data_IF_998257449253
#
_entry.id   IF_998257449253
#
_cell.length_a   1.000
_cell.length_b   1.000
_cell.length_c   1.000
_cell.angle_alpha   90.00
_cell.angle_beta   90.00
_cell.angle_gamma   90.00
#
_symmetry.space_group_name_H-M   'P 1'
#
loop_
_entity.id
_entity.type
_entity.pdbx_description
1 polymer ?
#
# COMPACT_ATOMS: atom_id res chain seq x y z
N UNK A 1 16.83 -4.08 20.81
CA UNK A 1 15.45 -4.25 20.10
C UNK A 1 15.68 -4.03 18.55
N UNK A 2 14.59 -4.27 17.67
CA UNK A 2 14.93 -3.69 16.48
C UNK A 2 15.23 -2.66 15.79
N UNK A 3 16.27 -2.10 15.23
CA UNK A 3 16.15 -0.51 14.41
C UNK A 3 15.01 0.16 13.60
N UNK A 4 14.43 -0.99 13.08
CA UNK A 4 13.05 -0.72 12.09
C UNK A 4 11.82 -1.00 13.01
N UNK A 5 11.68 -1.17 14.12
CA UNK A 5 10.76 -1.60 15.01
C UNK A 5 9.48 -0.31 14.80
N UNK A 6 9.79 1.46 14.41
CA UNK A 6 8.85 1.90 13.90
C UNK A 6 7.92 2.05 12.30
N UNK A 7 8.88 1.13 11.66
CA UNK A 7 8.09 0.49 10.60
C UNK A 7 7.20 -0.61 10.74
N UNK A 8 8.06 -1.40 11.00
CA UNK A 8 6.63 -2.23 11.40
C UNK A 8 5.58 -1.95 12.32
N UNK A 9 5.53 -1.22 12.91
CA UNK A 9 4.64 -0.44 13.84
C UNK A 9 3.29 0.10 12.88
N UNK A 10 4.26 1.05 12.36
CA UNK A 10 3.64 1.99 11.07
C UNK A 10 2.46 0.85 9.97
N UNK A 11 3.66 -0.55 9.52
CA UNK A 11 2.86 -1.70 8.88
C UNK A 11 1.92 -2.72 9.43
N UNK A 12 2.09 -2.67 11.08
CA UNK A 12 0.76 -3.42 11.69
C UNK A 12 -0.25 -2.01 12.11
N UNK A 13 -0.08 -1.32 11.95
CA UNK A 13 -1.22 -0.20 11.55
C UNK A 13 -1.60 -0.25 10.46
N UNK A 14 -1.33 -0.43 8.94
CA UNK A 14 -2.31 -0.44 7.89
C UNK A 14 -3.00 -2.04 7.61
N UNK A 15 -2.09 -3.24 8.32
CA UNK A 15 -2.87 -4.39 8.61
C UNK A 15 -4.35 -4.08 8.24
N UNK A 16 -5.36 -4.03 9.32
CA UNK A 16 -6.35 -3.79 9.66
C UNK A 16 -7.29 -3.09 8.59
N UNK A 17 -6.58 -2.38 7.65
CA UNK A 17 -6.95 -1.36 6.02
C UNK A 17 -7.17 -2.57 4.96
N UNK A 18 -5.88 -2.94 4.99
CA UNK A 18 -5.32 -3.89 4.25
C UNK A 18 -6.70 -5.04 3.93
N UNK A 19 -7.21 -6.03 5.34
CA UNK A 19 -7.96 -6.53 5.50
C UNK A 19 -9.43 -6.16 5.22
N UNK A 20 -9.52 -4.50 5.11
CA UNK A 20 -10.50 -4.66 4.70
C UNK A 20 -11.23 -4.86 2.96
N UNK A 21 -9.69 -4.60 2.31
CA UNK A 21 -10.16 -4.98 1.16
C UNK A 21 -10.63 -6.26 0.74
N UNK A 22 -10.61 -6.75 1.42
CA UNK A 22 -10.96 -8.35 1.43
C UNK A 22 -12.41 -8.39 1.72
N UNK A 23 -12.77 -8.22 2.78
CA UNK A 23 -14.08 -7.73 3.31
C UNK A 23 -15.30 -7.24 2.38
N UNK A 24 -14.67 -6.15 1.83
CA UNK A 24 -15.29 -5.27 0.25
C UNK A 24 -15.38 -6.29 -0.46
N UNK A 25 -14.40 -7.09 -0.87
CA UNK A 25 -14.09 -8.50 -2.25
C UNK A 25 -15.75 -9.31 -1.59
N UNK A 26 -15.34 -9.57 -0.35
CA UNK A 26 -16.58 -10.61 -0.14
C UNK A 26 -17.82 -10.03 0.04
N UNK A 27 -18.02 -8.58 0.52
CA UNK A 27 -19.56 -7.93 1.04
C UNK A 27 -19.88 -7.85 -1.18
N UNK A 28 -18.92 -7.49 -2.10
CA UNK A 28 -19.46 -7.42 -3.58
C UNK A 28 -19.98 -9.00 -4.03
N UNK A 29 -19.95 -9.82 -3.46
CA UNK A 29 -20.52 -11.02 -3.81
C UNK A 29 -22.38 -11.79 -3.47
N UNK A 30 -22.52 -10.38 -2.52
CA UNK A 30 -24.21 -10.51 -2.30
C UNK A 30 -24.95 -9.78 -2.84
N UNK A 31 -25.84 -8.98 -2.56
CA UNK A 31 -26.59 -8.40 -3.66
C UNK A 31 -25.94 -7.00 -4.05
N UNK A 32 -24.90 -6.40 -3.47
CA UNK A 32 -24.08 -5.46 -3.68
C UNK A 32 -24.11 -3.97 -2.73
N UNK A 33 -25.19 -4.26 -1.76
CA UNK A 33 -25.50 -3.36 -0.96
C UNK A 33 -24.44 -2.98 0.25
N UNK A 34 -23.94 -1.46 0.03
CA UNK A 34 -23.09 -0.94 0.49
C UNK A 34 -21.70 -1.21 -0.02
N UNK A 35 -21.13 -1.60 -1.62
CA UNK A 35 -20.29 -1.61 -2.26
C UNK A 35 -19.56 -0.26 -2.45
N UNK A 36 -20.33 0.56 -2.82
CA UNK A 36 -19.94 1.96 -3.26
C UNK A 36 -19.29 2.97 -2.03
N UNK A 37 -20.00 2.26 -0.87
CA UNK A 37 -19.33 2.78 0.72
C UNK A 37 -18.58 1.77 0.45
N UNK A 38 -17.85 0.98 0.71
CA UNK A 38 -17.09 -0.22 0.70
C UNK A 38 -15.44 0.67 -0.24
N UNK A 39 -16.13 0.60 -1.95
CA UNK A 39 -14.84 1.37 -2.37
C UNK A 39 -14.15 2.72 -1.89
N UNK A 40 -15.44 3.51 -1.44
CA UNK A 40 -15.55 5.09 -0.85
C UNK A 40 -13.99 5.05 -0.05
N UNK A 41 -14.59 3.50 1.27
CA UNK A 41 -13.43 3.97 2.36
C UNK A 41 -12.24 3.27 1.80
N UNK A 42 -12.29 2.09 1.11
CA UNK A 42 -10.68 1.82 0.18
C UNK A 42 -10.26 2.75 -0.54
N UNK A 43 -10.76 3.31 -1.72
CA UNK A 43 -9.84 4.72 -2.08
C UNK A 43 -9.91 5.64 -1.22
N UNK A 44 -10.26 5.62 -0.54
CA UNK A 44 -9.66 6.80 0.69
C UNK A 44 -8.55 6.53 1.53
N UNK A 45 -8.31 4.95 1.75
CA UNK A 45 -7.14 4.75 2.51
C UNK A 45 -6.08 4.47 1.28
N UNK A 46 -6.85 3.99 0.02
CA UNK A 46 -5.55 3.76 -1.03
C UNK A 46 -4.40 5.08 -1.25
N UNK A 47 -5.57 6.38 -1.18
CA UNK A 47 -4.99 7.27 -1.77
C UNK A 47 -4.55 8.36 -0.89
N UNK A 48 -4.94 8.38 0.70
CA UNK A 48 -4.36 9.07 1.52
C UNK A 48 -3.58 8.71 2.63
N UNK A 49 -3.28 7.23 2.47
CA UNK A 49 -2.43 6.43 3.60
C UNK A 49 -1.43 5.60 2.34
N UNK A 50 -1.97 4.75 1.79
CA UNK A 50 -0.83 3.57 1.22
C UNK A 50 -0.44 4.04 0.14
N UNK A 51 -0.65 4.81 -0.99
CA UNK A 51 0.41 5.17 -1.99
C UNK A 51 1.26 6.28 -1.55
N UNK A 52 1.11 7.15 -0.54
CA UNK A 52 1.83 7.91 -0.43
C UNK A 52 3.06 7.22 0.49
N UNK A 53 2.57 6.41 1.52
CA UNK A 53 3.59 5.69 1.98
C UNK A 53 4.76 4.75 0.92
N UNK A 54 4.15 3.95 -0.07
CA UNK A 54 5.00 3.17 -1.23
C UNK A 54 5.67 4.25 -1.80
N UNK A 55 5.33 5.70 -2.49
CA UNK A 55 6.43 6.67 -2.63
C UNK A 55 7.32 7.40 -1.95
N UNK A 56 7.27 6.90 -0.48
CA UNK A 56 8.22 7.45 0.61
C UNK A 56 9.05 6.16 1.04
N UNK A 57 8.55 5.17 0.75
CA UNK A 57 9.49 3.70 0.40
C UNK A 57 10.55 3.81 -1.07
N UNK A 58 9.75 3.89 -1.64
CA UNK A 58 10.51 4.39 -3.49
C UNK A 58 11.50 5.46 -3.11
N UNK A 59 11.53 6.12 -2.67
CA UNK A 59 12.33 7.53 -2.44
C UNK A 59 13.39 7.47 -1.49
N UNK A 60 13.12 6.84 -0.63
CA UNK A 60 13.80 6.57 0.83
C UNK A 60 14.70 5.23 1.36
N UNK A 61 13.60 4.70 1.77
CA UNK A 61 13.86 2.96 2.28
C UNK A 61 14.42 2.00 1.27
N UNK A 62 14.17 2.12 0.10
CA UNK A 62 15.07 1.19 -1.22
C UNK A 62 16.53 1.40 -1.22
N UNK A 63 16.69 2.57 -1.83
CA UNK A 63 18.00 3.44 -1.68
C UNK A 63 18.81 2.71 -0.55
N UNK A 64 18.16 2.87 0.72
CA UNK A 64 19.14 2.18 1.59
C UNK A 64 19.23 1.26 1.72
N UNK A 65 18.05 0.02 1.25
CA UNK A 65 18.12 -1.19 1.40
C UNK A 65 19.18 -1.63 0.58
N UNK A 66 19.00 -0.84 -0.90
CA UNK A 66 20.25 -1.08 -2.20
C UNK A 66 21.81 -0.98 -1.45
N UNK A 67 21.94 0.06 -1.09
CA UNK A 67 23.17 0.27 0.29
C UNK A 67 23.49 -0.89 0.58
N UNK A 68 22.74 -1.10 1.87
CA UNK A 68 23.10 -2.39 2.51
C UNK A 68 23.00 -3.61 1.97
N UNK A 69 22.53 -3.87 0.71
CA UNK A 69 22.88 -5.30 0.31
C UNK A 69 24.73 -5.06 -0.57
N UNK A 70 24.76 -3.40 -1.37
CA UNK A 70 25.98 -3.45 -2.35
C UNK A 70 24.85 -3.65 -3.70
N UNK A 71 23.77 -4.13 -3.83
CA UNK A 71 23.23 -4.58 -5.16
C UNK A 71 22.41 -3.17 -5.55
N UNK A 72 22.86 -2.02 -6.56
CA UNK A 72 21.86 -1.35 -7.23
C UNK A 72 20.73 -2.04 -8.02
N UNK A 73 20.01 -1.48 -7.78
CA UNK A 73 18.87 -1.31 -8.44
C UNK A 73 17.78 -3.29 -7.89
N UNK A 74 18.44 -3.83 -7.12
CA UNK A 74 18.01 -4.87 -5.96
C UNK A 74 16.03 -4.94 -5.76
N UNK A 75 15.99 -3.33 -5.57
CA UNK A 75 14.43 -3.31 -5.11
C UNK A 75 13.65 -2.85 -6.56
N UNK A 76 14.30 -3.13 -7.72
CA UNK A 76 13.28 -3.14 -8.84
C UNK A 76 12.28 -3.40 -9.04
N UNK A 77 11.85 -4.61 -8.50
CA UNK A 77 10.73 -5.62 -8.21
C UNK A 77 9.73 -4.91 -7.22
N UNK A 78 10.01 -4.36 -6.09
CA UNK A 78 8.99 -3.69 -5.34
C UNK A 78 8.54 -2.75 -6.03
N UNK A 79 9.23 -1.44 -6.23
CA UNK A 79 8.87 -0.56 -7.44
C UNK A 79 7.70 -0.84 -8.16
N UNK A 80 8.07 -2.27 -9.42
CA UNK A 80 7.14 -2.97 -10.21
C UNK A 80 5.48 -2.73 -9.57
N UNK A 81 5.50 -3.61 -8.13
CA UNK A 81 4.39 -3.91 -7.24
C UNK A 81 3.71 -2.51 -6.79
N UNK A 82 4.24 -1.66 -6.44
CA UNK A 82 3.47 -0.13 -6.53
C UNK A 82 3.54 0.45 -7.45
N UNK A 83 3.68 0.10 -8.79
CA UNK A 83 2.84 0.68 -9.93
C UNK A 83 1.74 -0.13 -10.61
N UNK A 84 1.65 -1.20 -10.25
CA UNK A 84 0.61 -2.33 -9.98
C UNK A 84 -0.88 -1.71 -9.06
N UNK A 85 -0.04 -1.58 -7.72
CA UNK A 85 -1.06 -1.03 -6.84
C UNK A 85 -1.89 0.26 -7.16
N UNK A 86 -0.70 1.20 -7.53
CA UNK A 86 -1.64 2.55 -8.34
C UNK A 86 -2.05 2.24 -9.83
N UNK A 87 -2.03 1.10 -10.42
CA UNK A 87 -2.51 0.69 -11.80
C UNK A 87 -4.24 0.45 -11.13
N UNK A 88 -4.44 -0.73 -10.82
CA UNK A 88 -5.33 -1.00 -9.71
C UNK A 88 -6.41 -0.37 -9.13
N UNK A 89 -5.95 0.69 -8.40
CA UNK A 89 -6.33 1.85 -7.40
C UNK A 89 -7.13 2.71 -8.28
N UNK A 90 -6.69 2.99 -9.63
CA UNK A 90 -6.90 3.99 -11.01
C UNK A 90 -8.12 2.70 -11.45
N UNK A 91 -8.18 1.79 -11.88
CA UNK A 91 -9.18 0.75 -12.36
C UNK A 91 -10.41 1.01 -11.39
N UNK A 92 -10.09 0.94 -9.81
CA UNK A 92 -10.66 0.44 -9.26
C UNK A 92 -11.75 1.88 -8.57
N UNK A 93 -11.39 3.31 -8.85
CA UNK A 93 -12.22 4.32 -9.34
C UNK A 93 -12.81 4.51 -10.16
N UNK A 94 -12.44 3.55 -11.09
CA UNK A 94 -12.92 3.85 -12.55
C UNK A 94 -14.37 3.28 -12.13
N UNK A 95 -14.52 1.57 -11.48
CA UNK A 95 -15.68 1.20 -11.05
C UNK A 95 -16.54 1.90 -10.03
N UNK A 96 -15.51 2.02 -9.41
CA UNK A 96 -16.62 2.87 -8.29
C UNK A 96 -17.83 4.69 -9.03
N UNK A 97 -16.81 5.21 -9.94
CA UNK A 97 -17.23 6.30 -10.40
C UNK A 97 -18.52 5.98 -10.90
N UNK A 98 -18.21 4.60 -11.63
CA UNK A 98 -19.74 3.97 -12.62
C UNK A 98 -20.51 3.61 -11.47
N UNK A 99 -20.72 3.73 -10.14
CA UNK A 99 -22.16 3.28 -8.95
C UNK A 99 -23.02 4.33 -8.99
N UNK A 100 -23.80 4.44 -10.59
CA UNK A 100 -25.10 5.41 -10.27
C UNK A 100 -26.38 4.97 -9.44
N UNK A 101 -26.30 4.05 -8.85
CA UNK A 101 -27.34 3.05 -8.24
C UNK A 101 -27.02 1.71 -7.73
N UNK A 102 -27.86 0.55 -7.29
CA UNK A 102 -27.76 -0.40 -7.24
C UNK A 102 -26.67 -1.42 -8.26
N UNK A 103 -25.45 -2.04 -7.65
CA UNK A 103 -24.40 -2.40 -8.73
C UNK A 103 -24.66 -3.47 -9.25
N UNK A 104 -24.36 -3.13 -10.75
CA UNK A 104 -24.77 -4.65 -11.83
C UNK A 104 -24.23 -5.76 -11.71
N UNK A 105 -24.67 -6.75 -11.88
CA UNK A 105 -23.46 -7.66 -11.74
C UNK A 105 -22.00 -7.90 -12.03
N UNK A 106 -22.00 -7.31 -13.42
CA UNK A 106 -20.50 -7.08 -13.75
C UNK A 106 -19.71 -6.18 -13.22
N UNK A 107 -20.72 -4.62 -12.51
CA UNK A 107 -19.89 -4.13 -12.03
C UNK A 107 -19.28 -4.76 -10.92
N UNK A 108 -20.26 -5.55 -9.71
CA UNK A 108 -19.97 -6.05 -8.87
C UNK A 108 -18.75 -7.37 -8.56
N UNK A 109 -18.63 -8.10 -9.90
CA UNK A 109 -17.88 -8.98 -10.55
C UNK A 109 -16.41 -8.29 -10.48
N UNK A 110 -15.81 -6.72 -11.44
CA UNK A 110 -15.27 -6.18 -11.26
C UNK A 110 -14.40 -5.63 -10.35
N UNK A 111 -15.50 -5.05 -9.17
CA UNK A 111 -15.18 -4.68 -8.03
C UNK A 111 -14.40 -5.73 -6.94
N UNK A 112 -14.56 -7.22 -7.25
CA UNK A 112 -14.34 -7.93 -6.63
C UNK A 112 -12.78 -8.58 -6.95
N UNK A 113 -12.70 -8.82 -8.58
CA UNK A 113 -11.19 -8.86 -8.85
C UNK A 113 -10.37 -7.69 -8.47
N UNK A 114 -11.04 -6.77 -8.97
CA UNK A 114 -9.65 -5.83 -8.17
C UNK A 114 -9.19 -5.74 -6.70
N UNK A 115 -10.28 -5.41 -6.17
CA UNK A 115 -10.05 -5.78 -4.70
C UNK A 115 -9.59 -7.13 -3.96
N UNK A 116 -9.48 -8.17 -4.49
CA UNK A 116 -9.10 -9.11 -4.32
C UNK A 116 -7.46 -9.06 -4.64
N UNK A 117 -7.04 -9.14 -5.88
CA UNK A 117 -6.06 -7.90 -6.49
C UNK A 117 -5.41 -7.13 -5.69
N UNK A 118 -5.75 -6.07 -5.03
CA UNK A 118 -4.83 -5.77 -4.30
C UNK A 118 -4.62 -5.69 -3.56
N UNK A 119 -5.38 -6.75 -2.37
CA UNK A 119 -5.13 -7.48 -0.95
C UNK A 119 -4.38 -8.54 -1.38
N UNK A 120 -4.12 -9.21 -2.27
CA UNK A 120 -3.01 -10.08 -2.30
C UNK A 120 -2.00 -9.45 -2.80
N UNK A 121 -1.73 -8.85 -3.76
CA UNK A 121 -0.12 -8.10 -3.65
C UNK A 121 0.20 -7.05 -3.00
N UNK A 122 -0.93 -5.95 -2.27
CA UNK A 122 -0.57 -5.40 -1.08
C UNK A 122 0.20 -6.45 0.20
N UNK A 123 -0.58 -7.53 0.63
CA UNK A 123 -0.45 -8.22 1.75
C UNK A 123 1.16 -8.95 1.39
N UNK A 124 1.86 -9.57 0.04
CA UNK A 124 2.97 -9.65 -0.71
C UNK A 124 3.89 -8.96 -0.44
N UNK A 125 3.64 -7.77 -0.89
CA UNK A 125 4.52 -6.68 -0.53
C UNK A 125 4.99 -6.33 0.68
N UNK A 126 3.96 -5.76 1.43
CA UNK A 126 4.67 -5.58 2.93
C UNK A 126 5.22 -7.39 3.69
N UNK A 127 4.97 -8.59 3.19
CA UNK A 127 5.32 -9.59 3.68
C UNK A 127 7.24 -9.83 3.18
N UNK A 128 7.72 -9.05 2.07
CA UNK A 128 8.72 -8.82 1.65
C UNK A 128 9.13 -7.80 2.16
N UNK A 129 9.07 -6.82 2.43
CA UNK A 129 9.50 -5.82 3.20
C UNK A 129 10.03 -6.41 5.18
N UNK A 130 8.92 -6.55 5.42
CA UNK A 130 8.81 -7.40 6.80
C UNK A 130 9.74 -8.51 6.97
N UNK A 131 9.93 -9.35 5.93
CA UNK A 131 10.52 -10.66 6.21
C UNK A 131 12.21 -10.57 5.67
N UNK A 132 12.50 -9.81 4.94
CA UNK A 132 13.32 -9.44 3.91
C UNK A 132 13.93 -7.99 4.03
N UNK A 133 13.53 -7.20 3.95
CA UNK A 133 14.41 -6.03 4.26
C UNK A 133 14.79 -5.63 5.22
N UNK A 134 13.39 -5.26 6.12
CA UNK A 134 13.59 -5.20 7.69
C UNK A 134 14.50 -6.05 8.41
N UNK A 135 14.58 -7.04 8.11
CA UNK A 135 15.98 -8.01 9.01
C UNK A 135 17.47 -7.93 8.09
N UNK A 136 17.37 -7.33 7.14
CA UNK A 136 19.08 -6.82 6.54
C UNK A 136 18.85 -5.53 7.04
N UNK A 137 18.20 -4.19 7.37
CA UNK A 137 18.10 -2.98 7.70
C UNK A 137 18.80 -2.84 8.94
N UNK A 138 18.25 -3.97 9.99
CA UNK A 138 18.03 -4.41 11.52
C UNK A 138 19.74 -5.05 11.34
N UNK A 139 20.27 -6.10 10.36
CA UNK A 139 21.69 -5.82 10.40
C UNK A 139 22.70 -5.42 10.30
N UNK A 140 22.53 -4.23 8.89
CA UNK A 140 23.37 -3.20 8.52
C UNK A 140 23.32 -2.28 9.09
N UNK A 141 22.05 -1.61 9.36
CA UNK A 141 21.88 0.01 9.94
C UNK A 141 22.16 0.23 11.27
N UNK A 142 23.31 1.83 11.69
CA UNK A 142 22.74 2.07 13.25
C UNK A 142 21.63 2.42 13.58
N UNK A 143 21.28 2.50 14.95
CA UNK A 143 20.02 2.88 15.04
C UNK A 143 20.31 4.63 14.87
N UNK A 144 20.95 5.70 14.74
CA UNK A 144 20.96 6.92 14.28
C UNK A 144 20.51 7.04 12.70
N UNK A 145 21.30 6.19 11.76
CA UNK A 145 20.70 6.14 10.32
C UNK A 145 19.25 5.80 9.85
N UNK A 146 18.99 4.52 10.57
CA UNK A 146 17.68 4.13 10.92
C UNK A 146 16.72 5.08 11.49
N UNK A 147 16.89 5.68 12.63
CA UNK A 147 16.19 6.92 13.09
C UNK A 147 16.00 7.91 11.82
N UNK A 148 17.08 8.42 10.89
CA UNK A 148 17.15 9.58 9.71
C UNK A 148 16.78 8.91 8.65
N UNK A 149 16.62 7.38 8.34
CA UNK A 149 15.44 7.27 7.49
C UNK A 149 14.01 7.62 7.63
N UNK A 150 13.49 7.01 8.87
CA UNK A 150 12.14 6.85 9.31
C UNK A 150 11.52 8.47 9.19
N UNK A 151 12.68 9.38 9.65
CA UNK A 151 11.92 10.70 9.49
C UNK A 151 11.52 11.45 8.63
N UNK A 152 12.61 10.99 6.90
CA UNK A 152 12.64 11.51 6.05
C UNK A 152 11.52 10.40 5.51
N UNK A 153 11.09 9.37 5.63
CA UNK A 153 10.03 8.57 5.13
C UNK A 153 9.01 9.06 5.60
N UNK A 154 8.31 9.46 6.61
CA UNK A 154 7.52 10.30 7.35
C UNK A 154 7.28 11.58 6.44
N UNK A 155 8.38 12.00 6.91
CA UNK A 155 8.43 13.64 5.66
C UNK A 155 7.70 13.65 4.49
N UNK A 156 8.06 12.08 3.45
CA UNK A 156 8.01 11.86 2.00
C UNK A 156 6.25 11.89 2.23
N UNK A 157 6.15 11.06 3.02
CA UNK A 157 4.65 10.42 3.16
C UNK A 157 3.65 11.66 3.24
N UNK A 158 4.17 12.58 4.41
CA UNK A 158 3.15 13.15 4.16
C UNK A 158 2.83 14.80 3.22
N UNK A 159 4.25 14.77 2.04
CA UNK A 159 4.08 15.26 1.07
C UNK A 159 3.36 14.59 0.46
N UNK A 160 3.65 13.45 -0.15
CA UNK A 160 2.45 12.98 -1.04
C UNK A 160 1.05 12.96 -0.62
N UNK A 161 0.60 12.56 0.52
CA UNK A 161 -0.82 12.93 1.10
C UNK A 161 -1.51 14.04 0.60
N UNK A 162 -0.61 14.85 0.89
CA UNK A 162 -0.98 16.39 0.55
C UNK A 162 -1.31 16.64 -0.84
N UNK A 163 -0.01 16.03 -1.98
CA UNK A 163 -0.49 16.05 -3.38
C UNK A 163 -1.55 15.66 -3.68
N UNK A 164 -1.79 14.43 -3.56
CA UNK A 164 -2.87 13.45 -3.01
C UNK A 164 -4.85 14.12 -3.49
N UNK A 165 -4.48 14.85 -2.79
CA UNK A 165 -5.75 15.20 -1.85
C UNK A 165 -6.37 16.38 -2.76
N UNK A 166 -5.20 16.57 -4.24
CA UNK A 166 -5.78 17.92 -5.28
C UNK A 166 -5.96 17.41 -6.37
N UNK A 167 -6.01 16.04 -6.69
CA UNK A 167 -6.29 15.83 -7.90
C UNK A 167 -7.50 14.47 -8.13
#
# INVERSE_FOLDING_TARGET
MSVTKPLHDEHQGLLPHIEALRAAAEAAEGDGGGLRRALDDVLEFLHHHLIPHAQAEDAVLYPVVERAMGAPGATATMRRDHDEVVELTRQLQQVRDALDGPPTPEQRRSGQRLLYGLYAIIRLHFAKEEEVYLLILDAELTADAAAAMFAAMHAGAQRGAQTGAAG
#
